data_IF_175429917168
#
_entry.id   IF_175429917168
#
_cell.length_a   1.000
_cell.length_b   1.000
_cell.length_c   1.000
_cell.angle_alpha   90.00
_cell.angle_beta   90.00
_cell.angle_gamma   90.00
#
_symmetry.space_group_name_H-M   'P 1'
#
loop_
_entity.id
_entity.type
_entity.pdbx_description
1 polymer ?
#
# COMPACT_ATOMS: atom_id res chain seq x y z
N UNK A 1 6.14 -2.10 2.89
CA UNK A 1 7.35 -1.19 3.85
C UNK A 1 6.11 0.09 3.23
N UNK A 2 6.55 0.63 2.30
CA UNK A 2 6.11 2.07 1.38
C UNK A 2 4.34 2.47 2.09
N UNK A 3 3.84 1.60 1.54
CA UNK A 3 2.21 1.57 1.92
C UNK A 3 1.79 1.87 3.38
N UNK A 4 2.69 1.07 4.17
CA UNK A 4 2.49 1.19 5.57
C UNK A 4 2.74 2.68 6.40
N UNK A 5 4.16 3.06 5.92
CA UNK A 5 4.57 4.39 6.09
C UNK A 5 3.68 5.33 5.77
N UNK A 6 3.03 5.60 4.39
CA UNK A 6 2.37 6.79 3.87
C UNK A 6 0.70 6.53 4.62
N UNK A 7 0.67 5.50 5.12
CA UNK A 7 -0.87 5.12 5.84
C UNK A 7 -1.08 5.63 7.37
N UNK A 8 0.66 5.64 7.46
CA UNK A 8 0.50 6.03 9.20
C UNK A 8 1.01 7.36 9.24
N UNK A 9 0.91 8.60 7.99
CA UNK A 9 1.33 10.15 7.88
C UNK A 9 2.70 10.05 7.72
N UNK A 10 3.97 8.97 7.69
CA UNK A 10 4.80 9.21 6.99
C UNK A 10 5.36 9.11 5.57
N UNK A 11 6.90 9.88 5.74
CA UNK A 11 7.32 9.56 4.12
C UNK A 11 8.33 8.55 4.14
N UNK A 12 8.62 7.39 2.67
CA UNK A 12 9.47 6.30 3.16
C UNK A 12 10.76 7.15 1.96
N UNK A 13 12.04 7.11 2.86
CA UNK A 13 13.48 7.85 1.79
C UNK A 13 14.36 6.38 2.02
N UNK A 14 14.17 6.12 0.68
CA UNK A 14 15.15 5.13 0.08
C UNK A 14 16.99 5.35 -0.53
N UNK A 15 17.82 4.61 0.92
CA UNK A 15 18.74 4.85 0.62
C UNK A 15 19.76 3.62 -0.63
N UNK A 16 20.41 4.05 -1.66
CA UNK A 16 20.90 2.83 -2.66
C UNK A 16 22.66 3.17 -2.73
N UNK A 17 23.38 2.31 -1.99
CA UNK A 17 25.20 2.33 -2.12
C UNK A 17 25.18 2.11 -3.96
N UNK A 18 26.14 3.10 -3.87
CA UNK A 18 27.05 3.13 -5.64
C UNK A 18 28.12 2.39 -5.11
N UNK A 19 28.34 1.98 -6.38
CA UNK A 19 29.53 1.09 -6.81
C UNK A 19 30.63 2.19 -6.39
N UNK A 20 31.88 1.85 -6.73
CA UNK A 20 33.09 2.62 -6.49
C UNK A 20 33.53 3.76 -8.08
N UNK A 21 32.79 3.12 -8.83
CA UNK A 21 32.51 3.79 -9.97
C UNK A 21 31.17 4.56 -10.10
N UNK A 22 30.24 4.58 -9.31
CA UNK A 22 29.13 5.83 -8.97
C UNK A 22 28.41 4.86 -10.41
N UNK A 23 27.88 3.87 -9.87
CA UNK A 23 26.70 2.78 -11.05
C UNK A 23 25.88 2.03 -9.69
N UNK A 24 24.88 2.07 -10.12
CA UNK A 24 24.01 1.16 -8.96
C UNK A 24 24.45 -0.20 -9.29
N UNK A 25 24.65 -1.09 -7.80
CA UNK A 25 23.97 -2.50 -8.05
C UNK A 25 23.01 -3.09 -9.28
N UNK A 26 23.26 -4.27 -9.52
CA UNK A 26 22.07 -4.92 -10.40
C UNK A 26 20.60 -5.03 -9.61
N UNK A 27 21.16 -5.07 -8.23
CA UNK A 27 20.17 -5.93 -7.46
C UNK A 27 19.00 -4.63 -6.85
N UNK A 28 20.04 -3.39 -7.22
CA UNK A 28 19.48 -2.15 -6.38
C UNK A 28 18.63 -1.73 -7.79
N UNK A 29 19.06 -1.83 -8.84
CA UNK A 29 18.64 -1.05 -10.36
C UNK A 29 17.09 -1.75 -10.48
N UNK A 30 16.80 -3.58 -9.77
CA UNK A 30 16.16 -4.40 -9.94
C UNK A 30 15.25 -3.79 -9.33
N UNK A 31 14.98 -3.55 -7.92
CA UNK A 31 14.39 -3.16 -6.90
C UNK A 31 13.85 -1.84 -7.43
N UNK A 32 14.30 -1.11 -7.73
CA UNK A 32 13.86 0.71 -8.12
C UNK A 32 12.84 0.88 -9.66
N UNK A 33 13.43 -0.34 -10.48
CA UNK A 33 12.48 -1.15 -11.39
C UNK A 33 11.53 -1.49 -10.85
N UNK A 34 11.53 -2.35 -10.14
CA UNK A 34 10.37 -2.97 -8.99
C UNK A 34 9.04 -1.86 -8.69
N UNK A 35 9.96 -0.86 -7.68
CA UNK A 35 9.10 0.28 -7.08
C UNK A 35 8.69 0.82 -7.90
N UNK A 36 9.35 1.61 -9.22
CA UNK A 36 8.65 2.02 -10.50
C UNK A 36 7.54 1.47 -11.05
N UNK A 37 8.12 0.31 -12.01
CA UNK A 37 6.29 -0.08 -12.14
C UNK A 37 5.55 -0.62 -11.09
N UNK A 38 5.68 -0.47 -9.98
CA UNK A 38 4.45 -0.65 -9.19
C UNK A 38 3.54 1.02 -9.27
N UNK A 39 4.43 1.41 -9.11
CA UNK A 39 4.05 3.57 -8.86
C UNK A 39 3.81 3.69 -10.45
N UNK A 40 3.71 2.93 -11.10
CA UNK A 40 3.61 3.31 -12.40
C UNK A 40 1.56 3.34 -12.68
N UNK A 41 1.43 2.08 -11.78
CA UNK A 41 -0.36 2.09 -11.85
C UNK A 41 -0.57 2.22 -10.56
N UNK A 42 -0.06 2.35 -9.74
CA UNK A 42 -0.81 2.65 -7.90
C UNK A 42 -0.30 3.80 -7.07
N UNK A 43 0.45 4.97 -8.36
CA UNK A 43 1.21 6.09 -7.73
C UNK A 43 -0.29 6.92 -7.18
N UNK A 44 -1.27 7.33 -7.55
CA UNK A 44 -2.42 7.55 -7.05
C UNK A 44 -3.15 7.64 -6.02
N UNK A 45 -2.87 6.59 -5.24
CA UNK A 45 -2.62 6.09 -3.89
C UNK A 45 -2.23 6.28 -3.11
N UNK A 46 -0.87 6.59 -3.72
CA UNK A 46 0.54 7.17 -3.46
C UNK A 46 0.50 8.57 -2.73
N UNK A 47 0.79 9.53 -3.76
CA UNK A 47 1.49 10.71 -3.77
C UNK A 47 -0.18 11.79 -3.62
N UNK A 48 0.32 12.58 -2.61
CA UNK A 48 -0.91 13.40 -2.67
C UNK A 48 -2.17 12.88 -1.63
N UNK A 49 -1.36 11.70 -1.38
CA UNK A 49 -2.66 11.51 -0.19
C UNK A 49 -2.17 11.86 1.38
N UNK A 50 -3.52 11.46 1.73
CA UNK A 50 -3.46 11.60 3.67
C UNK A 50 -4.28 10.43 4.19
N UNK A 51 -3.39 10.04 5.38
CA UNK A 51 -3.85 9.47 6.38
C UNK A 51 -5.76 8.86 6.37
N UNK A 52 -6.10 7.71 6.26
CA UNK A 52 -7.72 7.77 6.33
C UNK A 52 -7.93 7.69 8.04
N UNK A 53 -9.24 7.47 9.01
CA UNK A 53 -9.19 7.49 9.97
C UNK A 53 -8.47 6.44 10.75
N UNK A 54 -8.47 5.49 9.65
CA UNK A 54 -7.70 4.25 10.03
C UNK A 54 -6.45 4.10 9.07
N UNK A 55 -5.08 4.10 9.45
CA UNK A 55 -4.10 3.50 9.02
C UNK A 55 -4.13 2.06 8.12
N UNK A 56 -5.06 1.37 8.55
CA UNK A 56 -5.24 -0.07 8.29
C UNK A 56 -5.81 -1.34 8.97
N UNK A 57 -5.99 -2.57 8.35
CA UNK A 57 -6.57 -3.77 8.95
C UNK A 57 -5.88 -4.81 8.63
N UNK A 58 -6.52 -5.73 9.13
CA UNK A 58 -5.69 -7.24 9.13
C UNK A 58 -4.81 -7.76 9.91
N UNK A 59 -4.62 -9.02 10.30
CA UNK A 59 -4.08 -9.83 11.77
C UNK A 59 -2.47 -9.61 11.60
N UNK A 60 -1.68 -9.04 10.48
CA UNK A 60 -0.58 -8.76 10.55
C UNK A 60 -0.02 -7.83 11.17
N UNK A 61 0.86 -7.68 11.95
CA UNK A 61 1.39 -6.37 12.59
C UNK A 61 2.93 -6.81 12.57
N UNK A 62 3.70 -5.01 11.58
CA UNK A 62 5.37 -4.97 11.38
C UNK A 62 4.84 -4.91 13.20
N UNK A 63 6.47 -5.60 13.56
CA UNK A 63 7.17 -5.22 14.79
C UNK A 63 7.38 -3.70 14.66
N UNK A 64 7.31 -3.12 15.62
CA UNK A 64 8.30 -1.93 15.26
C UNK A 64 9.46 -2.04 15.96
N UNK A 65 10.71 -1.54 16.01
CA UNK A 65 11.64 -1.77 16.12
C UNK A 65 12.97 -1.04 15.74
N UNK A 66 14.53 -1.08 15.91
CA UNK A 66 15.67 -0.22 15.00
C UNK A 66 16.05 -1.09 13.47
N UNK A 67 15.24 -2.38 13.86
CA UNK A 67 15.42 -3.41 12.82
C UNK A 67 14.52 -4.12 12.66
N UNK A 68 13.67 -3.95 12.68
CA UNK A 68 12.50 -4.78 12.21
C UNK A 68 11.89 -4.88 10.89
N UNK A 69 12.98 -4.99 10.33
CA UNK A 69 12.60 -5.29 9.17
C UNK A 69 12.57 -6.85 8.20
N UNK A 70 11.86 -7.56 9.08
CA UNK A 70 12.18 -8.90 9.30
C UNK A 70 11.01 -8.92 7.91
N UNK A 71 10.68 -10.51 7.78
CA UNK A 71 9.81 -10.94 6.23
C UNK A 71 8.68 -11.00 6.54
N UNK A 72 8.03 -9.82 6.84
CA UNK A 72 6.53 -9.60 7.14
C UNK A 72 5.39 -10.54 6.07
N UNK A 73 4.70 -11.66 6.26
CA UNK A 73 3.91 -12.62 5.73
C UNK A 73 2.72 -11.71 5.82
N UNK A 74 2.60 -10.91 4.64
CA UNK A 74 0.69 -10.38 4.53
C UNK A 74 -0.41 -11.16 4.34
N UNK A 75 -1.25 -10.90 4.66
CA UNK A 75 -2.33 -11.95 4.46
C UNK A 75 -3.32 -10.75 3.56
N UNK A 76 -4.69 -11.49 2.76
CA UNK A 76 -5.32 -10.98 2.06
C UNK A 76 -6.04 -10.07 2.64
N UNK A 77 -5.94 -10.18 4.07
CA UNK A 77 -7.17 -9.79 5.15
C UNK A 77 -6.43 -8.22 5.62
N UNK A 78 -4.98 -7.80 4.87
CA UNK A 78 -4.38 -6.77 5.50
C UNK A 78 -4.34 -5.81 4.36
N UNK A 79 -4.81 -5.00 5.10
CA UNK A 79 -5.25 -3.42 4.03
C UNK A 79 -4.58 -2.40 4.82
N UNK A 80 -4.01 -1.55 3.56
CA UNK A 80 -3.71 -0.44 4.30
C UNK A 80 -4.37 1.05 3.48
N UNK A 81 -4.79 2.32 3.99
CA UNK A 81 -5.88 3.37 3.49
C UNK A 81 -5.11 4.70 3.72
N UNK A 82 -5.13 4.98 2.35
CA UNK A 82 -4.88 6.13 2.14
C UNK A 82 -6.38 7.27 1.70
N UNK A 83 -6.46 8.32 1.64
CA UNK A 83 -7.08 9.12 1.12
C UNK A 83 -7.03 10.25 0.53
N UNK A 84 -7.61 10.71 -0.77
CA UNK A 84 -7.24 11.65 -1.61
C UNK A 84 -8.69 12.73 -2.45
N UNK A 85 -8.65 13.63 -1.48
CA UNK A 85 -10.56 14.52 -1.32
C UNK A 85 -11.29 13.36 -0.59
N UNK A 86 -12.56 12.82 -1.92
CA UNK A 86 -13.57 11.94 -1.36
C UNK A 86 -13.50 10.42 -1.68
N UNK A 87 -11.74 10.16 -2.28
CA UNK A 87 -11.54 9.21 -2.59
C UNK A 87 -10.82 8.17 -1.85
N UNK A 88 -11.08 7.29 -1.01
CA UNK A 88 -10.33 6.09 -0.32
C UNK A 88 -9.31 5.30 -1.11
N UNK A 89 -8.38 4.87 -0.89
CA UNK A 89 -7.63 3.89 -1.63
C UNK A 89 -7.54 2.89 -0.13
N UNK A 90 -8.01 1.83 -0.70
CA UNK A 90 -8.07 0.63 0.16
C UNK A 90 -6.55 -0.65 -0.63
N UNK A 91 -5.25 -0.39 -0.09
CA UNK A 91 -4.15 -1.32 -0.43
C UNK A 91 -3.98 -2.35 0.06
N UNK A 92 -4.48 -3.82 -0.53
CA UNK A 92 -4.26 -5.35 -0.56
C UNK A 92 -3.10 -5.51 -0.09
N UNK A 93 -2.75 -5.94 0.81
CA UNK A 93 -1.17 -6.30 1.04
C UNK A 93 -0.82 -7.47 0.88
N UNK A 94 -1.69 -8.83 0.33
CA UNK A 94 -1.24 -9.71 -0.15
C UNK A 94 -2.53 -9.91 -1.28
N UNK A 95 -2.26 -11.05 -2.60
CA UNK A 95 -3.13 -10.80 -3.04
C UNK A 95 -4.55 -12.07 -3.07
N UNK A 96 -5.33 -11.75 -3.06
CA UNK A 96 -6.95 -12.78 -2.70
C UNK A 96 -6.81 -13.71 -3.53
N UNK A 97 -6.61 -14.87 -3.35
CA UNK A 97 -6.48 -16.29 -4.26
C UNK A 97 -8.41 -16.47 -4.80
N UNK A 98 -9.41 -15.65 -3.43
CA UNK A 98 -11.02 -16.64 -4.08
C UNK A 98 -11.13 -15.43 -4.63
N UNK A 99 -10.42 -13.92 -5.16
CA UNK A 99 -11.38 -13.37 -5.89
C UNK A 99 -11.81 -12.23 -4.99
N UNK A 100 -11.89 -12.59 -4.12
CA UNK A 100 -12.90 -11.80 -3.25
C UNK A 100 -12.07 -11.18 -1.55
N UNK A 101 -12.12 -9.40 -1.23
CA UNK A 101 -11.92 -9.19 -0.48
C UNK A 101 -12.89 -8.60 0.63
N UNK A 102 -12.80 -8.44 2.01
CA UNK A 102 -13.75 -7.65 3.32
C UNK A 102 -13.36 -6.63 3.86
N UNK A 103 -13.39 -4.91 3.26
CA UNK A 103 -12.79 -4.40 4.05
C UNK A 103 -13.74 -3.99 5.36
N UNK A 104 -13.29 -4.64 6.56
CA UNK A 104 -14.33 -4.56 7.93
C UNK A 104 -14.54 -2.90 8.10
N UNK A 105 -13.73 -1.92 7.81
CA UNK A 105 -13.38 -0.26 8.74
C UNK A 105 -14.90 0.54 7.80
N UNK A 106 -15.09 -0.07 6.47
CA UNK A 106 -16.07 0.39 5.90
C UNK A 106 -17.83 -0.20 6.44
N UNK A 107 -17.40 -1.01 6.76
CA UNK A 107 -18.94 -1.56 7.82
C UNK A 107 -19.80 -0.78 8.02
N UNK A 108 -21.49 -0.90 7.79
CA UNK A 108 -22.71 -0.35 8.24
C UNK A 108 -22.10 0.25 9.90
N UNK A 109 -22.92 2.04 9.69
CA UNK A 109 -22.24 2.07 11.48
C UNK A 109 -20.89 2.66 11.74
N UNK A 110 -20.21 2.78 11.19
CA UNK A 110 -18.46 2.88 10.94
C UNK A 110 -17.93 4.61 10.83
N UNK A 111 -18.75 4.87 10.22
CA UNK A 111 -19.04 6.92 10.29
C UNK A 111 -18.13 6.69 9.11
N UNK A 112 -17.79 5.56 7.89
CA UNK A 112 -17.14 5.21 7.07
C UNK A 112 -17.72 6.65 5.31
N UNK A 113 -18.93 7.06 5.85
CA UNK A 113 -19.73 6.95 4.69
C UNK A 113 -20.26 6.08 3.86
N UNK A 114 -21.14 6.72 3.05
CA UNK A 114 -21.37 5.90 1.51
C UNK A 114 -20.55 5.50 0.44
N UNK A 115 -20.55 4.15 0.40
CA UNK A 115 -19.43 4.15 -1.02
C UNK A 115 -20.70 4.21 -2.18
N UNK A 116 -20.63 5.13 -3.31
CA UNK A 116 -20.73 5.02 -4.38
C UNK A 116 -20.16 4.44 -5.66
N UNK A 117 -19.00 3.50 -5.38
CA UNK A 117 -18.36 2.64 -6.79
C UNK A 117 -17.23 2.61 -6.22
N UNK A 118 -16.28 0.93 -6.50
CA UNK A 118 -15.19 0.75 -6.56
C UNK A 118 -14.56 0.18 -7.87
N UNK A 119 -13.62 0.81 -8.23
CA UNK A 119 -12.46 0.18 -8.58
C UNK A 119 -11.35 -0.29 -8.74
N UNK A 120 -10.52 -1.16 -9.31
CA UNK A 120 -8.88 -1.57 -9.20
C UNK A 120 -8.49 -0.73 -9.98
N UNK A 121 -7.51 -0.07 -9.38
CA UNK A 121 -6.37 0.36 -10.05
C UNK A 121 -5.60 -0.80 -10.87
N UNK A 122 -5.42 0.00 -12.51
CA UNK A 122 -4.50 -1.05 -13.82
C UNK A 122 -5.88 -1.70 -14.29
N UNK A 123 -7.06 -1.90 -13.84
CA UNK A 123 -8.00 -2.88 -13.73
C UNK A 123 -9.13 -1.90 -14.86
N UNK A 124 -9.30 -1.73 -16.15
CA UNK A 124 -10.86 -1.33 -16.52
C UNK A 124 -11.55 -2.13 -16.57
N UNK A 125 -12.01 -2.89 -16.09
CA UNK A 125 -13.30 -4.16 -16.33
C UNK A 125 -14.06 -3.91 -14.93
N UNK A 126 -15.09 -3.88 -14.87
CA UNK A 126 -16.38 -4.02 -14.01
C UNK A 126 -15.77 -4.88 -12.70
N UNK A 127 -15.44 -4.32 -11.30
CA UNK A 127 -15.68 -5.49 -10.35
C UNK A 127 -16.51 -6.20 -9.95
N UNK A 128 -17.11 -7.18 -9.81
CA UNK A 128 -18.38 -8.07 -9.47
C UNK A 128 -18.35 -8.46 -8.28
#
# INVERSE_FOLDING_TARGET
MLVDVVSKNGNLLLNFPLKPDGTLDEEAEKIVKQIGSWMAVNGEAIYCTRPWKVFGEGPTRARGGYFAEGKVSYTPEDFRFTKKGDTLYAICMAWPESGQVTIRSLAQGSGAGRVNSVKLLGYDGRLK
#
